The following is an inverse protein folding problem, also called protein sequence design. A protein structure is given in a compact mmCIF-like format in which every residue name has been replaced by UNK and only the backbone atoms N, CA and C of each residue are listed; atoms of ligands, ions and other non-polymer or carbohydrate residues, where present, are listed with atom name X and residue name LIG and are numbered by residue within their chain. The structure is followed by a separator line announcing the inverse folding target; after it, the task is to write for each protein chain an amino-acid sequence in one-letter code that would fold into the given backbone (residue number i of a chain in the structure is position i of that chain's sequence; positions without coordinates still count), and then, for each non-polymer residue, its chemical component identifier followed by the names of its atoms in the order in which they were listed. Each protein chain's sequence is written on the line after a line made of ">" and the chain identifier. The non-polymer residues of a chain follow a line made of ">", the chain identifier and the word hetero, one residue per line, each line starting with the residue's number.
data_IF_247841872831
#
_entry.id   IF_247841872831
#
_cell.length_a   1.000
_cell.length_b   1.000
_cell.length_c   1.000
_cell.angle_alpha   90.00
_cell.angle_beta   90.00
_cell.angle_gamma   90.00
#
_symmetry.space_group_name_H-M   'P 1'
#
loop_
_entity.id
_entity.type
_entity.pdbx_description
1 polymer ?
#
# COMPACT_ATOMS: atom_id res chain seq x y z
N UNK A 1 -37.33 12.69 -24.40
CA UNK A 1 -35.72 12.38 -23.87
C UNK A 1 -34.24 12.82 -24.83
N UNK A 2 -33.87 14.24 -24.40
CA UNK A 2 -32.69 14.21 -25.34
C UNK A 2 -31.36 13.53 -24.56
N UNK A 3 -30.43 12.71 -25.13
CA UNK A 3 -29.47 12.24 -25.03
C UNK A 3 -28.73 13.45 -24.05
N UNK A 4 -27.83 12.47 -23.14
CA UNK A 4 -27.12 13.98 -22.45
C UNK A 4 -25.95 13.69 -23.61
N UNK A 5 -24.88 14.49 -23.97
CA UNK A 5 -23.91 14.58 -24.61
C UNK A 5 -22.94 13.84 -23.71
N UNK A 6 -22.29 13.04 -24.40
CA UNK A 6 -20.68 12.26 -23.39
C UNK A 6 -19.67 13.46 -23.38
N UNK A 7 -19.21 13.27 -22.14
CA UNK A 7 -18.35 14.43 -22.12
C UNK A 7 -16.94 13.20 -21.73
N UNK A 8 -16.15 13.52 -22.51
CA UNK A 8 -15.13 12.88 -22.37
C UNK A 8 -14.17 13.02 -20.88
N UNK A 9 -13.80 12.32 -19.81
CA UNK A 9 -13.38 12.05 -18.69
C UNK A 9 -12.13 11.82 -19.25
N UNK A 10 -11.07 13.53 -19.02
CA UNK A 10 -10.01 13.80 -18.47
C UNK A 10 -9.25 13.05 -17.72
N UNK A 11 -8.13 12.02 -18.39
CA UNK A 11 -7.77 10.78 -17.57
C UNK A 11 -6.34 11.44 -17.45
N UNK A 12 -6.25 11.88 -16.14
CA UNK A 12 -5.08 12.60 -15.93
C UNK A 12 -3.77 11.21 -16.07
N UNK A 13 -2.93 11.24 -17.34
CA UNK A 13 -1.88 9.99 -17.40
C UNK A 13 -1.21 10.19 -15.99
N UNK A 14 -1.40 8.96 -15.02
CA UNK A 14 0.07 9.01 -14.43
C UNK A 14 0.92 8.17 -14.62
N UNK A 15 2.35 8.45 -14.18
CA UNK A 15 3.82 7.48 -15.04
C UNK A 15 3.61 6.76 -13.11
N UNK A 16 2.63 6.09 -13.26
CA UNK A 16 2.46 4.71 -11.70
C UNK A 16 3.40 3.67 -12.40
N UNK A 17 4.08 3.36 -11.56
CA UNK A 17 4.87 2.47 -11.42
C UNK A 17 5.76 2.19 -12.43
N UNK A 18 7.31 1.80 -12.04
CA UNK A 18 9.03 1.14 -12.46
C UNK A 18 8.69 0.66 -13.64
N UNK A 19 7.61 -0.11 -14.11
CA UNK A 19 7.68 -1.01 -14.91
C UNK A 19 6.26 -0.93 -16.33
N UNK A 20 7.37 -0.71 -16.96
CA UNK A 20 6.54 -0.73 -18.40
C UNK A 20 7.05 -1.82 -19.34
N UNK A 21 5.91 -2.34 -20.28
CA UNK A 21 6.62 -3.16 -21.31
C UNK A 21 7.76 -2.77 -22.51
N UNK A 22 8.05 -1.37 -22.07
CA UNK A 22 9.33 -0.70 -22.83
C UNK A 22 10.24 -0.69 -21.83
N UNK A 23 10.47 -1.09 -20.68
CA UNK A 23 11.52 -1.01 -19.71
C UNK A 23 11.07 0.40 -18.54
N UNK A 24 12.16 0.12 -17.40
CA UNK A 24 12.27 0.89 -16.57
C UNK A 24 12.41 2.37 -16.39
N UNK A 25 11.62 3.09 -15.73
CA UNK A 25 11.80 4.45 -15.24
C UNK A 25 12.45 4.89 -14.84
N UNK A 26 13.81 5.69 -14.79
CA UNK A 26 14.66 6.22 -13.70
C UNK A 26 13.61 7.01 -12.53
N UNK A 27 13.36 6.32 -11.32
CA UNK A 27 13.46 7.04 -10.18
C UNK A 27 14.40 8.03 -9.66
N UNK A 28 14.16 9.35 -9.90
CA UNK A 28 15.15 10.09 -9.40
C UNK A 28 15.05 10.53 -7.83
N UNK A 29 14.21 9.77 -7.41
CA UNK A 29 14.23 10.00 -5.67
C UNK A 29 14.83 8.12 -5.22
N UNK A 30 15.77 8.32 -5.00
CA UNK A 30 15.78 6.86 -4.13
C UNK A 30 15.51 7.16 -2.37
N UNK A 31 15.37 6.03 -2.05
CA UNK A 31 14.60 6.28 -0.53
C UNK A 31 16.13 5.13 0.18
N UNK A 32 16.61 6.14 0.98
CA UNK A 32 17.67 4.87 2.00
C UNK A 32 16.69 4.87 3.14
N UNK A 33 15.28 5.03 3.33
CA UNK A 33 14.77 4.56 4.67
C UNK A 33 13.76 4.14 4.41
N UNK A 34 13.13 3.07 5.18
CA UNK A 34 11.67 2.02 5.23
C UNK A 34 11.28 2.74 6.74
N UNK A 35 10.21 3.20 6.53
CA UNK A 35 9.33 3.64 7.59
C UNK A 35 10.23 4.08 9.30
N UNK A 36 11.39 5.07 8.67
CA UNK A 36 12.33 5.57 9.43
C UNK A 36 13.83 4.58 10.19
N UNK A 37 13.70 3.40 9.21
CA UNK A 37 15.04 2.46 9.69
C UNK A 37 15.72 2.66 8.06
N UNK A 38 16.88 2.66 8.17
CA UNK A 38 17.68 3.29 7.24
C UNK A 38 18.20 1.54 6.81
N UNK A 39 18.25 1.73 5.17
CA UNK A 39 17.83 0.12 4.17
C UNK A 39 19.49 -0.66 4.80
N UNK A 40 20.63 0.39 4.75
CA UNK A 40 21.76 -0.25 5.24
C UNK A 40 21.94 -1.19 6.36
N UNK A 41 21.33 -0.56 7.34
CA UNK A 41 20.64 -1.45 8.91
C UNK A 41 20.36 -2.78 8.61
N UNK A 42 18.84 -2.43 7.64
CA UNK A 42 17.90 -3.63 7.69
C UNK A 42 19.14 -5.11 6.74
N UNK A 43 19.56 -4.33 5.82
CA UNK A 43 20.60 -5.15 4.54
C UNK A 43 22.00 -6.11 5.79
N UNK A 44 22.08 -5.22 6.21
CA UNK A 44 23.38 -5.37 7.22
C UNK A 44 22.90 -6.79 8.50
N UNK A 45 21.65 -6.38 8.85
CA UNK A 45 20.85 -7.53 9.65
C UNK A 45 20.38 -8.75 9.24
N UNK A 46 19.57 -8.79 7.98
CA UNK A 46 18.78 -9.54 7.30
C UNK A 46 19.45 -9.92 6.14
N UNK A 47 20.56 -9.42 5.58
CA UNK A 47 20.61 -9.70 4.00
C UNK A 47 20.01 -9.20 3.29
N UNK A 48 20.54 -9.93 2.17
CA UNK A 48 19.77 -9.62 0.70
C UNK A 48 19.93 -10.52 -0.34
N UNK A 49 18.34 -10.61 -1.15
CA UNK A 49 17.80 -10.19 -1.09
C UNK A 49 16.67 -10.14 0.36
N UNK A 50 15.85 -9.40 0.84
CA UNK A 50 14.98 -9.61 1.73
C UNK A 50 13.55 -8.51 1.69
N UNK A 51 11.99 -9.41 2.14
CA UNK A 51 11.35 -8.31 2.42
C UNK A 51 11.14 -7.55 3.33
N UNK A 52 10.75 -6.71 3.58
CA UNK A 52 10.64 -5.48 4.25
C UNK A 52 9.22 -5.38 4.38
N UNK A 53 8.92 -5.83 5.70
CA UNK A 53 7.16 -5.28 6.15
C UNK A 53 7.09 -4.14 7.28
N UNK A 54 6.68 -3.34 7.13
CA UNK A 54 6.59 -2.76 8.29
C UNK A 54 4.94 -2.05 9.15
N UNK A 55 5.34 -2.84 10.43
CA UNK A 55 3.89 -3.04 11.53
C UNK A 55 3.50 -1.56 11.47
N UNK A 56 4.24 -0.42 11.63
CA UNK A 56 3.79 0.91 11.73
C UNK A 56 2.83 1.16 10.63
N UNK A 57 3.19 0.99 9.62
CA UNK A 57 2.31 0.97 8.23
C UNK A 57 1.43 0.21 8.17
N UNK A 58 1.17 -0.70 8.11
CA UNK A 58 -0.05 -1.58 8.20
C UNK A 58 -0.90 -1.29 9.24
N UNK A 59 -0.36 -1.06 10.73
CA UNK A 59 -1.58 -0.29 11.86
C UNK A 59 -2.32 1.35 11.56
N UNK A 60 -1.11 1.79 10.56
CA UNK A 60 -1.67 3.09 10.01
C UNK A 60 -2.70 2.94 9.05
N UNK A 61 -3.03 2.10 7.97
CA UNK A 61 -3.18 2.09 6.48
C UNK A 61 -4.61 1.49 7.36
N UNK A 62 -4.25 0.17 8.25
CA UNK A 62 -6.27 -0.06 9.04
C UNK A 62 -6.98 0.74 9.62
N UNK A 63 -6.51 2.04 10.00
CA UNK A 63 -6.61 2.79 10.90
C UNK A 63 -7.58 3.81 10.54
N UNK A 64 -6.60 4.28 9.37
CA UNK A 64 -7.00 5.28 8.27
C UNK A 64 -8.14 4.82 7.52
N UNK A 65 -8.41 3.28 7.25
CA UNK A 65 -9.07 2.66 6.62
C UNK A 65 -10.59 2.69 7.40
N UNK A 66 -10.38 2.26 8.51
CA UNK A 66 -11.78 2.17 9.87
C UNK A 66 -12.03 3.68 10.29
N UNK A 67 -11.39 4.47 10.37
CA UNK A 67 -11.49 5.94 10.29
C UNK A 67 -12.88 6.02 9.10
N UNK A 68 -12.16 6.49 7.65
CA UNK A 68 -12.59 6.44 6.20
C UNK A 68 -14.56 5.82 6.47
N UNK A 69 -13.92 4.65 6.75
CA UNK A 69 -15.05 3.74 6.17
C UNK A 69 -16.07 4.08 7.24
N UNK A 70 -15.96 3.84 8.78
CA UNK A 70 -17.19 4.68 9.59
C UNK A 70 -17.22 5.78 9.70
N UNK A 71 -16.69 7.11 9.46
CA UNK A 71 -17.51 8.21 9.22
C UNK A 71 -18.74 8.09 8.05
N UNK A 72 -18.79 7.12 7.71
CA UNK A 72 -19.77 6.65 6.06
C UNK A 72 -20.82 5.70 6.46
N UNK A 73 -20.45 4.76 7.17
CA UNK A 73 -20.81 3.64 7.36
C UNK A 73 -20.59 2.97 8.56
N UNK A 74 -21.31 3.22 9.72
CA UNK A 74 -21.23 3.08 10.74
C UNK A 74 -20.93 1.55 11.66
N UNK A 75 -22.11 1.10 10.15
CA UNK A 75 -21.75 -0.69 10.48
C UNK A 75 -21.21 -1.31 9.59
N UNK A 76 -20.02 -1.45 9.93
CA UNK A 76 -19.08 -2.09 8.72
C UNK A 76 -18.03 -2.82 9.51
N UNK A 77 -17.50 -4.27 8.80
CA UNK A 77 -16.34 -5.31 9.39
C UNK A 77 -15.69 -5.22 8.27
N UNK A 78 -13.87 -5.14 8.71
CA UNK A 78 -13.00 -5.63 7.54
C UNK A 78 -12.61 -7.11 7.23
N UNK A 79 -12.95 -7.26 6.43
CA UNK A 79 -12.48 -9.07 6.51
C UNK A 79 -10.98 -9.18 5.50
N UNK A 80 -9.81 -9.55 6.09
CA UNK A 80 -8.52 -10.35 5.96
C UNK A 80 -8.65 -11.35 5.27
N UNK A 81 -8.06 -11.31 3.98
CA UNK A 81 -7.81 -12.97 3.11
C UNK A 81 -6.40 -13.38 3.39
N UNK A 82 -6.21 -14.15 4.30
CA UNK A 82 -5.01 -14.83 4.86
C UNK A 82 -4.54 -15.59 3.67
N UNK A 83 -4.75 -15.89 2.70
CA UNK A 83 -4.28 -16.39 1.35
C UNK A 83 -3.16 -15.58 0.55
N UNK A 84 -3.82 -14.65 0.87
CA UNK A 84 -2.86 -13.10 0.31
C UNK A 84 -1.87 -12.83 1.15
N UNK A 85 -1.35 -12.87 2.24
CA UNK A 85 -0.64 -13.17 3.41
C UNK A 85 -0.88 -14.05 4.77
N UNK A 86 -0.29 -14.70 5.04
CA UNK A 86 -0.63 -15.34 5.82
C UNK A 86 0.67 -15.87 7.11
N UNK A 87 1.58 -14.95 6.95
CA UNK A 87 2.70 -14.35 7.75
C UNK A 87 2.12 -14.43 9.24
N UNK A 88 2.40 -15.15 10.60
CA UNK A 88 2.08 -15.11 11.53
C UNK A 88 1.89 -13.54 12.63
N UNK A 89 3.22 -13.08 11.89
CA UNK A 89 3.39 -11.40 12.61
C UNK A 89 2.18 -10.36 11.89
N UNK A 90 2.10 -10.62 10.39
CA UNK A 90 0.94 -9.77 9.98
C UNK A 90 -0.38 -10.02 10.06
N UNK A 91 -0.86 -11.33 10.14
CA UNK A 91 -2.11 -12.21 11.12
C UNK A 91 -2.36 -11.47 11.87
N UNK A 92 -1.21 -11.10 13.21
CA UNK A 92 -1.57 -11.27 14.61
C UNK A 92 -1.33 -9.90 14.60
N UNK A 93 -1.06 -8.43 13.76
CA UNK A 93 -0.95 -7.07 13.42
C UNK A 93 -2.36 -7.00 13.52
N UNK A 94 -3.16 -7.26 12.18
CA UNK A 94 -4.32 -7.11 11.93
C UNK A 94 -5.38 -7.95 12.81
N UNK A 95 -5.03 -8.52 13.68
CA UNK A 95 -5.87 -9.54 14.92
C UNK A 95 -5.91 -8.37 16.14
N UNK A 96 -4.93 -7.81 16.41
CA UNK A 96 -4.95 -6.38 17.36
C UNK A 96 -5.43 -5.14 17.38
N UNK A 97 -6.03 -4.69 15.97
CA UNK A 97 -6.56 -3.94 15.53
C UNK A 97 -8.01 -4.00 15.37
#
# INVERSE_FOLDING_TARGET
>A
MSKKEYLKPFIKKQTAGNMNKFGSFYQKNYRDEIAGVKIDDIVAKAGSPVFVLSEKIIRDKYREALREFSSRYPKFQFSWSYKTNYLDAVCAVYHQE
#
